data_IF_395413179143
#
_entry.id   IF_395413179143
#
_cell.length_a   1.000
_cell.length_b   1.000
_cell.length_c   1.000
_cell.angle_alpha   90.00
_cell.angle_beta   90.00
_cell.angle_gamma   90.00
#
_symmetry.space_group_name_H-M   'P 1'
#
loop_
_entity.id
_entity.type
_entity.pdbx_description
1 polymer ?
#
# COMPACT_ATOMS: atom_id res chain seq x y z
N UNK A 1 -0.72 3.46 15.16
CA UNK A 1 -2.44 2.57 14.61
C UNK A 1 -1.50 2.35 13.13
N UNK A 2 -2.07 1.65 12.59
CA UNK A 2 -2.12 1.52 10.95
C UNK A 2 -3.59 1.16 10.40
N UNK A 3 -3.92 2.30 9.56
CA UNK A 3 -5.05 2.28 8.73
C UNK A 3 -4.81 1.86 7.74
N UNK A 4 -5.77 1.08 6.78
CA UNK A 4 -5.81 0.71 6.02
C UNK A 4 -7.30 0.71 5.25
N UNK A 5 -7.31 1.67 4.65
CA UNK A 5 -8.69 1.86 3.69
C UNK A 5 -8.69 1.09 2.07
N UNK A 6 -9.33 0.73 1.25
CA UNK A 6 -9.31 0.66 0.04
C UNK A 6 -10.42 2.53 -0.34
N UNK A 7 -9.72 2.68 -1.37
CA UNK A 7 -10.32 4.03 -2.27
C UNK A 7 -10.81 3.95 -3.12
N UNK A 8 -10.57 2.58 -4.70
CA UNK A 8 -11.44 2.32 -5.57
C UNK A 8 -10.46 0.27 -5.54
N UNK A 9 -11.66 0.11 -6.46
CA UNK A 9 -11.05 -1.62 -6.71
C UNK A 9 -9.53 -1.85 -7.00
N UNK A 10 -8.54 -2.35 -6.30
CA UNK A 10 -7.36 -2.25 -6.56
C UNK A 10 -6.70 -1.23 -5.86
N UNK A 11 -7.11 -0.52 -5.20
CA UNK A 11 -6.37 0.82 -5.00
C UNK A 11 -6.53 1.25 -3.39
N UNK A 12 -5.40 1.08 -2.56
CA UNK A 12 -5.57 1.45 -0.89
C UNK A 12 -4.88 1.99 -0.27
N UNK A 13 -4.74 2.97 0.54
CA UNK A 13 -4.51 3.83 1.59
C UNK A 13 -3.87 3.19 2.76
N UNK A 14 -2.75 3.43 2.66
CA UNK A 14 -2.14 2.58 3.86
C UNK A 14 -1.92 4.22 4.60
N UNK A 15 -2.15 4.42 6.25
CA UNK A 15 -1.93 5.01 6.89
C UNK A 15 -1.19 5.21 8.43
N UNK A 16 0.14 5.08 8.63
CA UNK A 16 0.74 5.22 9.66
C UNK A 16 0.75 6.37 11.04
N UNK A 17 0.66 6.97 11.64
CA UNK A 17 0.56 8.17 12.01
C UNK A 17 0.77 9.09 10.74
N UNK A 18 1.61 9.67 10.99
CA UNK A 18 1.50 11.30 10.22
C UNK A 18 2.11 10.57 8.56
N UNK A 19 2.45 9.86 8.46
CA UNK A 19 2.51 8.77 6.85
C UNK A 19 1.48 8.22 6.15
N UNK A 20 1.23 8.55 5.13
CA UNK A 20 0.64 7.62 4.17
C UNK A 20 1.31 6.97 2.90
N UNK A 21 0.53 5.92 2.22
CA UNK A 21 0.78 5.67 1.48
C UNK A 21 -0.48 4.99 0.55
N UNK A 22 -0.39 5.05 -0.97
CA UNK A 22 -1.21 3.92 -1.68
C UNK A 22 -0.65 3.20 -2.68
N UNK A 23 -1.16 2.54 -2.55
CA UNK A 23 -1.10 1.26 -3.20
C UNK A 23 -1.99 0.32 -4.39
N UNK A 24 -1.26 0.64 -5.51
CA UNK A 24 -2.12 0.31 -6.92
C UNK A 24 -1.82 -1.14 -7.44
N UNK A 25 -2.75 -2.21 -7.29
CA UNK A 25 -2.20 -3.47 -7.43
C UNK A 25 -3.37 -3.20 -9.08
N UNK A 26 -4.29 -2.40 -9.78
CA UNK A 26 -4.69 -2.92 -10.98
C UNK A 26 -3.59 -2.52 -12.11
N UNK A 27 -2.29 -1.88 -12.35
CA UNK A 27 -1.94 -1.68 -12.93
C UNK A 27 -1.20 -2.94 -13.73
N UNK A 28 -0.84 -3.90 -13.10
CA UNK A 28 0.50 -5.07 -13.77
C UNK A 28 -0.25 -6.63 -13.04
N UNK A 29 -1.06 -6.96 -12.00
CA UNK A 29 -1.10 -7.56 -11.25
C UNK A 29 -0.41 -7.44 -9.99
N UNK A 30 0.46 -6.74 -9.89
CA UNK A 30 1.58 -6.71 -8.71
C UNK A 30 1.03 -5.05 -8.03
N UNK A 31 1.24 -4.72 -6.39
CA UNK A 31 1.25 -3.94 -5.74
C UNK A 31 2.10 -3.00 -5.85
N UNK A 32 1.87 -1.90 -6.57
CA UNK A 32 2.59 -0.93 -6.31
C UNK A 32 2.05 0.11 -5.51
N UNK A 33 3.32 0.72 -4.53
CA UNK A 33 3.35 0.83 -3.15
C UNK A 33 4.17 3.11 -3.19
N UNK A 34 3.52 3.93 -3.12
CA UNK A 34 4.17 5.13 -3.24
C UNK A 34 3.85 5.93 -1.97
N UNK A 35 4.20 6.46 -1.14
CA UNK A 35 4.76 7.63 -0.42
C UNK A 35 4.08 8.80 -0.43
N UNK A 36 3.74 9.70 0.61
CA UNK A 36 3.18 11.25 0.43
C UNK A 36 3.98 11.73 -0.25
N UNK A 37 5.35 11.77 -0.81
CA UNK A 37 5.82 12.52 -1.83
C UNK A 37 6.28 12.01 -3.13
N UNK A 38 5.32 11.13 -3.30
CA UNK A 38 5.30 10.81 -4.68
C UNK A 38 6.51 9.71 -5.00
N UNK A 39 7.11 9.52 -4.13
CA UNK A 39 8.12 7.85 -4.26
C UNK A 39 8.13 7.03 -4.08
N UNK A 40 7.96 5.88 -5.11
CA UNK A 40 7.80 4.74 -5.36
C UNK A 40 8.35 4.33 -4.28
N UNK A 41 8.10 2.84 -3.50
CA UNK A 41 8.57 2.06 -2.16
C UNK A 41 8.59 0.73 -3.74
N UNK A 42 9.91 -0.01 -3.72
CA UNK A 42 10.28 -1.08 -4.25
C UNK A 42 9.23 -2.22 -3.54
N UNK A 43 8.20 -2.61 -4.48
CA UNK A 43 7.84 -4.07 -3.84
C UNK A 43 8.89 -5.15 -2.45
N UNK A 44 9.65 -5.29 -3.30
CA UNK A 44 11.04 -6.39 -3.38
C UNK A 44 11.66 -5.73 -2.06
N UNK A 45 11.47 -4.36 -1.73
CA UNK A 45 12.16 -3.82 -0.26
C UNK A 45 11.68 -4.35 0.88
N UNK A 46 12.18 -4.48 2.02
CA UNK A 46 11.73 -4.95 3.01
C UNK A 46 10.50 -4.33 3.79
N UNK A 47 10.60 -2.87 3.57
CA UNK A 47 9.40 -1.85 3.42
C UNK A 47 7.89 -2.00 3.03
N UNK A 48 8.25 -2.23 1.53
CA UNK A 48 7.60 -3.11 0.26
C UNK A 48 6.57 -4.19 0.97
N UNK A 49 7.61 -5.08 1.02
CA UNK A 49 6.77 -6.80 1.69
C UNK A 49 6.38 -6.45 2.84
N UNK A 50 6.68 -5.30 3.87
CA UNK A 50 5.71 -5.10 4.95
C UNK A 50 4.48 -4.51 4.48
N UNK A 51 4.41 -3.55 4.10
CA UNK A 51 3.06 -2.68 3.20
C UNK A 51 2.39 -3.57 2.47
N UNK A 52 2.94 -4.56 1.23
CA UNK A 52 2.07 -5.63 0.91
C UNK A 52 1.19 -6.61 1.80
N UNK A 53 1.80 -7.05 2.73
CA UNK A 53 1.04 -7.62 3.63
C UNK A 53 -0.13 -7.37 4.21
N UNK A 54 0.28 -6.37 4.79
CA UNK A 54 -0.88 -5.73 5.16
C UNK A 54 -1.91 -5.02 3.98
N UNK A 55 -1.88 -4.81 3.15
CA UNK A 55 -2.71 -5.01 2.00
C UNK A 55 -3.27 -5.85 1.16
N UNK A 56 -2.88 -7.11 1.65
CA UNK A 56 -3.02 -8.80 0.91
C UNK A 56 -3.82 -9.52 2.13
N UNK A 57 -4.37 -8.78 3.48
CA UNK A 57 -4.63 -9.35 4.19
C UNK A 57 -6.53 -9.42 4.25
N UNK A 58 -7.09 -10.20 3.83
CA UNK A 58 -8.73 -9.97 4.03
C UNK A 58 -9.16 -9.23 5.10
N UNK A 59 -9.63 -8.78 4.58
CA UNK A 59 -10.81 -7.81 5.45
C UNK A 59 -11.75 -8.44 6.11
N UNK A 60 -11.90 -9.24 7.26
CA UNK A 60 -13.14 -9.94 7.76
C UNK A 60 -14.46 -9.28 8.18
#
# INVERSE_FOLDING_TARGET
>A
MILVRELAPKHWQIVNGNRWWTVDAARLGLPRIVNMAGKSIRPESSLGQKLLALTTSPTT
#
